data_IF_769428098913
#
_entry.id   IF_769428098913
#
_cell.length_a   1.000
_cell.length_b   1.000
_cell.length_c   1.000
_cell.angle_alpha   90.00
_cell.angle_beta   90.00
_cell.angle_gamma   90.00
#
_symmetry.space_group_name_H-M   'P 1'
#
loop_
_entity.id
_entity.type
_entity.pdbx_description
1 polymer ?
#
# COMPACT_ATOMS: atom_id res chain seq x y z
N UNK A 1 21.45 15.72 -2.87
CA UNK A 1 21.87 14.31 -3.03
C UNK A 1 21.66 14.61 -4.91
N UNK A 2 22.31 14.17 -5.32
CA UNK A 2 22.49 13.91 -7.05
C UNK A 2 21.88 12.36 -7.52
N UNK A 3 20.83 12.71 -7.67
CA UNK A 3 20.22 11.87 -8.60
C UNK A 3 20.87 11.27 -9.67
N UNK A 4 21.66 10.16 -9.55
CA UNK A 4 22.15 9.43 -11.38
C UNK A 4 20.90 8.45 -11.28
N UNK A 5 20.04 8.82 -12.57
CA UNK A 5 19.07 7.87 -13.12
C UNK A 5 20.36 7.60 -14.29
N UNK A 6 20.31 6.03 -13.82
CA UNK A 6 21.33 5.06 -15.33
C UNK A 6 19.80 4.41 -15.54
N UNK A 7 19.59 4.30 -17.06
CA UNK A 7 18.17 3.64 -17.58
C UNK A 7 18.66 2.40 -18.16
N UNK A 8 18.77 1.52 -17.57
CA UNK A 8 19.37 -0.14 -17.98
C UNK A 8 18.35 -1.12 -18.56
N UNK A 9 18.48 -1.26 -20.08
CA UNK A 9 18.50 -2.47 -20.64
C UNK A 9 16.84 -2.57 -21.36
N UNK A 10 16.16 -1.96 -22.20
CA UNK A 10 14.93 -2.44 -22.56
C UNK A 10 15.18 -4.89 -23.13
N UNK A 11 14.57 -5.41 -22.24
CA UNK A 11 15.00 -6.87 -22.82
C UNK A 11 13.77 -7.51 -23.83
N UNK A 12 14.51 -7.96 -25.11
CA UNK A 12 13.27 -8.52 -25.58
C UNK A 12 12.91 -10.23 -25.52
N UNK A 13 12.23 -10.04 -26.07
CA UNK A 13 11.42 -11.78 -26.01
C UNK A 13 12.28 -13.02 -25.85
N UNK A 14 13.29 -12.90 -26.50
CA UNK A 14 14.14 -13.99 -26.48
C UNK A 14 15.45 -13.35 -25.38
N UNK A 15 15.33 -13.08 -24.33
CA UNK A 15 16.75 -12.03 -23.96
C UNK A 15 17.23 -12.99 -22.74
N UNK A 16 17.38 -14.69 -22.24
CA UNK A 16 18.36 -15.07 -21.57
C UNK A 16 19.91 -14.86 -21.44
N UNK A 17 20.42 -14.17 -22.91
CA UNK A 17 21.80 -14.34 -23.28
C UNK A 17 22.12 -12.95 -22.95
N UNK A 18 21.10 -11.91 -22.71
CA UNK A 18 22.06 -10.50 -22.24
C UNK A 18 21.50 -10.46 -20.78
N UNK A 19 20.89 -11.27 -19.98
CA UNK A 19 20.10 -11.55 -18.41
C UNK A 19 21.53 -11.79 -17.80
N UNK A 20 22.03 -12.54 -18.31
CA UNK A 20 23.17 -13.29 -18.00
C UNK A 20 24.78 -11.83 -17.89
N UNK A 21 24.85 -11.16 -18.70
CA UNK A 21 25.73 -10.46 -18.96
C UNK A 21 25.56 -9.23 -18.04
N UNK A 22 24.23 -8.66 -17.28
CA UNK A 22 23.88 -7.49 -16.19
C UNK A 22 25.08 -7.92 -15.23
N UNK A 23 25.39 -6.65 -15.23
CA UNK A 23 25.93 -6.04 -13.73
C UNK A 23 25.52 -4.86 -13.70
N UNK A 24 25.50 -4.86 -11.86
CA UNK A 24 25.15 -3.38 -11.48
C UNK A 24 25.71 -2.99 -10.62
N UNK A 25 25.96 -2.17 -10.35
CA UNK A 25 27.13 -1.13 -9.08
C UNK A 25 26.15 -0.84 -7.78
N UNK A 26 26.33 -1.58 -7.22
CA UNK A 26 25.05 -2.05 -5.78
C UNK A 26 25.19 -0.50 -4.75
N UNK A 27 26.65 -0.08 -4.97
CA UNK A 27 26.61 1.00 -4.35
C UNK A 27 26.11 1.98 -4.45
N UNK A 28 26.33 2.46 -5.35
CA UNK A 28 25.72 3.30 -6.44
C UNK A 28 24.30 3.98 -6.99
N UNK A 29 23.70 2.61 -7.18
CA UNK A 29 22.26 2.03 -7.80
C UNK A 29 20.86 1.78 -6.79
N UNK A 30 21.65 2.20 -5.52
CA UNK A 30 20.20 1.99 -4.60
C UNK A 30 19.55 2.96 -4.76
N UNK A 31 18.09 2.90 -4.47
CA UNK A 31 17.26 1.91 -4.31
C UNK A 31 17.13 1.24 -6.41
N UNK A 32 17.41 0.42 -6.72
CA UNK A 32 17.21 -0.53 -7.72
C UNK A 32 15.80 -0.70 -7.80
N UNK A 33 15.08 0.23 -9.10
CA UNK A 33 13.61 -0.42 -9.13
C UNK A 33 13.95 -0.97 -10.34
N UNK A 34 12.36 -2.27 -10.48
CA UNK A 34 12.86 -2.87 -11.90
C UNK A 34 11.65 -3.50 -12.40
N UNK A 35 11.05 -2.72 -13.32
CA UNK A 35 9.64 -2.98 -13.81
C UNK A 35 9.61 -4.21 -14.97
N UNK A 36 8.92 -5.31 -14.89
CA UNK A 36 8.17 -5.58 -16.13
C UNK A 36 7.68 -6.83 -15.68
N UNK A 37 7.56 -8.10 -17.22
CA UNK A 37 7.16 -9.08 -16.85
C UNK A 37 8.65 -10.47 -16.27
N UNK A 38 9.72 -9.71 -16.74
CA UNK A 38 11.30 -10.05 -16.20
C UNK A 38 11.63 -9.76 -14.81
N UNK A 39 10.83 -8.68 -14.07
CA UNK A 39 11.12 -7.95 -13.10
C UNK A 39 12.07 -9.63 -12.43
N UNK A 40 11.05 -10.59 -11.78
CA UNK A 40 11.91 -11.52 -11.16
C UNK A 40 13.32 -12.32 -11.54
N UNK A 41 13.60 -12.84 -13.26
CA UNK A 41 14.60 -12.83 -13.48
C UNK A 41 15.88 -11.97 -13.43
N UNK A 42 15.30 -10.63 -13.48
CA UNK A 42 16.72 -9.64 -13.61
C UNK A 42 16.62 -9.45 -11.90
N UNK A 43 16.02 -9.27 -10.95
CA UNK A 43 16.31 -9.84 -9.57
C UNK A 43 16.88 -10.77 -9.42
N UNK A 44 17.11 -11.90 -9.39
CA UNK A 44 17.59 -12.85 -9.57
C UNK A 44 19.02 -12.99 -9.64
N UNK A 45 19.48 -12.45 -10.92
CA UNK A 45 20.61 -11.75 -11.33
C UNK A 45 21.64 -10.86 -10.76
N UNK A 46 20.70 -9.52 -10.00
CA UNK A 46 20.98 -8.99 -8.62
C UNK A 46 21.24 -9.76 -7.85
N UNK A 47 20.35 -10.59 -7.57
CA UNK A 47 21.11 -11.08 -5.97
C UNK A 47 22.47 -12.06 -6.02
N UNK A 48 22.24 -13.13 -7.63
CA UNK A 48 23.26 -13.80 -7.63
C UNK A 48 24.49 -13.08 -7.32
N UNK A 49 24.75 -11.94 -8.15
CA UNK A 49 25.48 -11.07 -8.41
C UNK A 49 26.30 -10.47 -6.93
N UNK A 50 25.20 -9.92 -5.86
CA UNK A 50 25.70 -9.55 -4.55
C UNK A 50 26.04 -10.83 -4.02
N UNK A 51 25.29 -12.11 -3.71
CA UNK A 51 25.90 -13.08 -3.46
C UNK A 51 27.07 -13.45 -3.64
N UNK A 52 27.57 -13.26 -5.12
CA UNK A 52 29.04 -13.39 -5.83
C UNK A 52 29.96 -12.17 -4.88
N UNK A 53 29.51 -11.22 -4.67
CA UNK A 53 30.32 -10.50 -3.73
C UNK A 53 30.63 -10.41 -2.47
N UNK A 54 29.78 -11.04 -2.17
CA UNK A 54 29.91 -12.06 -0.29
C UNK A 54 29.14 -11.23 0.38
N UNK A 55 28.32 -10.61 -0.33
CA UNK A 55 26.77 -9.44 0.48
C UNK A 55 26.22 -10.61 0.81
N UNK A 56 25.33 -10.43 2.09
CA UNK A 56 24.31 -10.83 2.43
C UNK A 56 22.88 -10.49 1.80
N UNK A 57 22.48 -11.53 1.08
CA UNK A 57 21.05 -11.24 0.39
C UNK A 57 19.99 -11.69 1.12
N UNK A 58 18.79 -10.85 1.40
CA UNK A 58 17.19 -11.34 1.76
C UNK A 58 16.42 -11.07 1.04
N UNK A 59 15.33 -11.88 0.37
CA UNK A 59 14.38 -11.96 -0.50
C UNK A 59 13.14 -12.00 0.23
N UNK A 60 12.43 -10.94 0.49
CA UNK A 60 11.12 -11.12 0.77
C UNK A 60 10.36 -11.33 -0.84
N UNK A 61 9.45 -12.52 -0.50
CA UNK A 61 8.39 -12.71 -1.97
C UNK A 61 7.46 -12.41 -1.37
N UNK A 62 6.27 -11.74 -0.94
CA UNK A 62 5.14 -12.36 0.11
C UNK A 62 4.14 -12.47 -0.76
N UNK A 63 3.96 -12.85 -2.39
CA UNK A 63 3.46 -13.52 -3.06
C UNK A 63 3.56 -14.58 -4.44
N UNK A 64 4.85 -14.63 -4.07
CA UNK A 64 5.86 -15.78 -4.85
C UNK A 64 6.44 -16.82 -4.07
N UNK A 65 6.44 -18.20 -4.63
CA UNK A 65 7.17 -18.94 -4.24
C UNK A 65 8.67 -19.26 -5.10
N UNK A 66 8.85 -18.35 -6.01
CA UNK A 66 9.91 -18.37 -6.96
C UNK A 66 11.08 -19.04 -6.33
N UNK A 67 12.07 -19.81 -6.73
CA UNK A 67 13.01 -20.81 -6.21
C UNK A 67 14.55 -19.36 -6.39
N UNK A 68 15.10 -19.06 -5.62
CA UNK A 68 16.39 -18.67 -6.20
C UNK A 68 17.02 -20.43 -5.25
N UNK A 69 17.64 -20.94 -6.62
CA UNK A 69 18.12 -22.62 -5.54
C UNK A 69 18.98 -22.85 -4.80
N UNK A 70 20.08 -21.11 -4.80
CA UNK A 70 21.48 -21.35 -4.06
C UNK A 70 21.08 -20.77 -2.74
N UNK A 71 19.39 -19.97 -2.04
CA UNK A 71 19.57 -20.02 -0.86
C UNK A 71 18.71 -20.33 0.07
N UNK A 72 18.40 -20.49 0.89
CA UNK A 72 17.54 -20.98 2.47
C UNK A 72 16.30 -21.18 1.93
N UNK A 73 15.34 -21.29 2.05
CA UNK A 73 14.20 -20.90 1.17
C UNK A 73 13.58 -21.41 3.15
N UNK A 74 12.90 -20.17 3.91
CA UNK A 74 11.69 -19.74 5.00
C UNK A 74 10.25 -19.54 4.48
N UNK A 75 9.77 -20.81 4.51
CA UNK A 75 8.27 -20.23 4.06
C UNK A 75 7.13 -20.43 5.29
N UNK A 76 6.45 -19.12 5.33
CA UNK A 76 6.09 -18.78 6.50
C UNK A 76 4.45 -19.50 7.23
N UNK A 77 4.69 -20.53 8.14
CA UNK A 77 3.79 -20.92 9.04
C UNK A 77 3.72 -22.80 8.70
N UNK A 78 5.16 -22.74 7.86
CA UNK A 78 5.47 -23.83 7.35
C UNK A 78 6.55 -24.62 8.41
N UNK A 79 8.14 -23.66 7.94
CA UNK A 79 9.72 -24.25 8.37
C UNK A 79 10.24 -22.54 9.14
N UNK A 80 9.54 -21.68 8.94
CA UNK A 80 9.42 -20.26 9.59
C UNK A 80 8.23 -19.30 10.40
N UNK A 81 8.45 -18.67 11.24
CA UNK A 81 7.56 -17.72 11.72
C UNK A 81 8.37 -16.99 12.44
N UNK A 82 7.05 -15.55 12.06
CA UNK A 82 7.63 -14.31 12.65
C UNK A 82 5.99 -13.63 13.93
N UNK A 83 6.31 -13.60 15.11
CA UNK A 83 5.66 -13.42 15.89
C UNK A 83 5.25 -11.50 15.99
N UNK A 84 4.40 -10.65 14.69
CA UNK A 84 4.26 -9.77 14.78
C UNK A 84 4.05 -8.60 16.08
N UNK A 85 3.55 -9.83 16.47
CA UNK A 85 2.69 -8.86 17.85
C UNK A 85 3.91 -8.38 18.89
N UNK A 86 5.45 -8.84 18.10
CA UNK A 86 6.56 -9.02 19.39
C UNK A 86 7.66 -7.64 19.21
N UNK A 87 7.61 -7.01 20.63
CA UNK A 87 8.28 -5.56 20.28
C UNK A 87 9.54 -5.47 19.64
N UNK A 88 9.99 -4.39 18.58
CA UNK A 88 10.95 -4.60 18.51
C UNK A 88 11.33 -2.74 18.52
N UNK A 89 12.40 -2.94 19.07
CA UNK A 89 13.11 -1.78 19.90
C UNK A 89 12.10 -0.84 20.53
N UNK A 90 11.84 0.54 20.83
CA UNK A 90 10.30 0.97 21.37
C UNK A 90 9.38 0.38 21.29
N UNK A 91 8.75 0.14 22.68
CA UNK A 91 7.70 -0.78 22.66
C UNK A 91 6.43 0.05 22.32
N UNK A 92 6.36 1.62 22.83
CA UNK A 92 5.17 2.69 22.14
C UNK A 92 5.79 2.77 20.93
N UNK A 93 6.61 3.15 20.03
CA UNK A 93 6.69 3.17 18.66
C UNK A 93 6.51 1.95 18.03
N UNK A 94 6.80 0.62 18.53
CA UNK A 94 6.17 -0.36 17.90
C UNK A 94 4.61 -0.42 17.97
N UNK A 95 4.03 -0.62 18.74
CA UNK A 95 2.62 -0.60 18.95
C UNK A 95 1.90 0.32 18.26
N UNK A 96 2.74 1.79 18.17
CA UNK A 96 1.93 2.45 16.75
C UNK A 96 1.97 1.96 15.56
N UNK A 97 3.19 1.63 15.12
CA UNK A 97 3.27 1.26 13.81
C UNK A 97 2.86 -0.04 13.58
N UNK A 98 2.62 -1.18 14.39
CA UNK A 98 1.77 -2.24 13.98
C UNK A 98 0.28 -1.77 13.92
N UNK A 99 -0.05 -1.12 14.70
CA UNK A 99 -1.36 -0.80 14.65
C UNK A 99 -1.79 0.51 13.32
N UNK A 100 -0.82 1.01 13.08
CA UNK A 100 -1.33 1.63 11.68
C UNK A 100 -0.96 1.01 10.52
N UNK A 101 -0.22 -0.23 10.64
CA UNK A 101 0.05 -0.94 9.48
C UNK A 101 -1.26 -2.15 9.68
N UNK A 102 -1.64 -2.55 10.26
CA UNK A 102 -2.57 -3.40 10.15
C UNK A 102 -4.25 -2.94 9.72
N UNK A 103 -4.24 -1.44 10.32
CA UNK A 103 -5.16 -0.65 9.90
C UNK A 103 -5.25 -0.77 8.46
N UNK A 104 -4.41 -0.47 7.56
CA UNK A 104 -4.45 -0.07 6.15
C UNK A 104 -4.56 -1.60 5.75
N UNK A 105 -3.69 -2.67 6.20
CA UNK A 105 -3.76 -4.27 5.78
C UNK A 105 -5.61 -4.65 5.67
N UNK A 106 -5.88 -4.50 6.93
CA UNK A 106 -7.34 -5.06 7.57
C UNK A 106 -8.47 -4.27 7.20
N UNK A 107 -8.12 -3.01 6.56
CA UNK A 107 -9.26 -1.83 6.51
C UNK A 107 -9.77 -1.14 7.60
N UNK A 108 -8.83 -1.31 9.02
CA UNK A 108 -9.20 -0.85 10.60
C UNK A 108 -10.14 0.33 10.38
N UNK A 109 -10.95 0.83 11.04
CA UNK A 109 -11.31 2.18 11.55
C UNK A 109 -10.93 2.96 12.38
N UNK A 110 -11.04 4.42 12.39
CA UNK A 110 -10.38 4.79 13.87
C UNK A 110 -10.56 4.68 15.06
N UNK A 111 -11.86 4.16 15.31
CA UNK A 111 -11.93 3.36 16.64
C UNK A 111 -11.50 2.40 17.03
N UNK A 112 -11.46 0.77 16.01
CA UNK A 112 -10.79 0.19 15.66
C UNK A 112 -8.94 0.09 16.03
N UNK A 113 -8.85 1.11 15.22
CA UNK A 113 -7.06 1.51 15.17
C UNK A 113 -6.81 1.83 16.90
N UNK A 114 -7.60 2.67 17.69
CA UNK A 114 -7.42 3.06 18.48
C UNK A 114 -7.62 2.52 19.95
N UNK A 115 -8.34 1.06 19.84
CA UNK A 115 -9.14 0.20 20.90
C UNK A 115 -7.88 -0.61 20.29
N UNK A 116 -7.06 -1.25 19.37
CA UNK A 116 -5.77 -2.19 19.51
C UNK A 116 -4.75 -1.29 19.78
N UNK A 117 -4.34 -0.29 19.53
CA UNK A 117 -3.47 0.73 20.20
C UNK A 117 -3.49 0.91 21.70
N UNK A 118 -4.32 0.73 22.06
CA UNK A 118 -4.71 0.85 23.64
C UNK A 118 -4.29 -0.86 24.11
N UNK A 119 -4.75 -1.49 23.56
CA UNK A 119 -4.71 -3.23 23.27
C UNK A 119 -3.19 -3.70 23.60
N UNK A 120 -2.89 -3.17 23.01
CA UNK A 120 -0.85 -3.66 22.65
C UNK A 120 -0.29 -2.71 23.56
N UNK A 121 -0.02 -1.47 23.91
CA UNK A 121 0.36 -0.69 25.22
C UNK A 121 -0.24 -1.70 26.29
N UNK A 122 -0.89 -2.15 26.86
CA UNK A 122 -1.91 -2.56 27.68
C UNK A 122 -1.03 -4.12 27.70
N UNK A 123 -1.01 -4.87 26.68
CA UNK A 123 -0.55 -5.96 26.77
C UNK A 123 1.62 -6.15 27.00
N UNK A 124 1.93 -4.45 26.29
CA UNK A 124 3.11 -4.97 26.55
C UNK A 124 3.69 -4.36 27.72
N UNK A 125 2.77 -3.40 28.66
CA UNK A 125 3.20 -3.11 30.22
C UNK A 125 3.37 -4.04 30.99
N UNK A 126 2.80 -5.28 30.74
CA UNK A 126 3.21 -6.57 31.46
C UNK A 126 4.45 -7.39 31.32
N UNK A 127 5.13 -6.93 30.55
CA UNK A 127 6.70 -7.22 30.44
C UNK A 127 6.60 -8.65 29.94
N UNK A 128 5.54 -9.29 29.44
CA UNK A 128 5.65 -10.71 29.15
C UNK A 128 5.77 -10.62 27.55
N UNK A 129 6.07 -11.62 26.85
CA UNK A 129 6.46 -11.72 25.47
C UNK A 129 4.79 -11.91 24.70
N UNK A 130 4.38 -11.18 24.05
CA UNK A 130 2.88 -10.52 23.63
C UNK A 130 2.19 -11.82 22.55
N UNK A 131 1.62 -12.98 22.67
CA UNK A 131 0.74 -13.71 21.91
C UNK A 131 -0.29 -13.25 21.05
N UNK A 132 -0.07 -13.94 20.20
CA UNK A 132 -1.79 -13.20 19.45
C UNK A 132 -2.99 -13.35 20.43
N UNK A 133 -3.48 -14.83 20.93
CA UNK A 133 -4.13 -14.63 21.94
C UNK A 133 -4.21 -13.29 23.19
N UNK A 134 -2.75 -13.29 23.66
CA UNK A 134 -3.55 -12.00 24.39
C UNK A 134 -3.19 -10.83 24.21
N UNK A 135 -3.27 -10.84 22.56
CA UNK A 135 -3.54 -9.01 22.21
C UNK A 135 -5.20 -9.45 22.17
N UNK A 136 -6.00 -10.64 21.37
CA UNK A 136 -7.28 -10.61 21.45
C UNK A 136 -7.94 -10.35 22.63
N UNK A 137 -7.43 -11.25 23.61
CA UNK A 137 -8.02 -10.97 25.03
C UNK A 137 -7.72 -9.38 25.30
N UNK A 138 -6.37 -8.72 25.84
CA UNK A 138 -6.73 -7.75 25.70
C UNK A 138 -8.12 -6.55 24.79
N UNK A 139 -7.95 -6.71 23.15
CA UNK A 139 -8.71 -5.75 22.62
C UNK A 139 -10.24 -6.48 23.26
N UNK A 140 -10.71 -8.01 23.59
CA UNK A 140 -12.00 -7.87 23.88
C UNK A 140 -12.15 -6.86 25.28
N UNK A 141 -11.48 -6.47 26.05
CA UNK A 141 -11.12 -5.86 27.01
C UNK A 141 -11.37 -4.36 27.18
N UNK A 142 -10.40 -3.86 25.87
CA UNK A 142 -10.90 -2.38 25.98
C UNK A 142 -11.51 -1.94 24.62
N UNK A 143 -12.34 -3.16 23.78
CA UNK A 143 -13.33 -3.02 22.85
C UNK A 143 -14.46 -2.46 23.53
N UNK A 144 -14.87 -2.73 24.69
CA UNK A 144 -16.42 -2.38 25.25
C UNK A 144 -16.67 -1.42 24.91
N UNK A 145 -15.96 -0.21 24.59
CA UNK A 145 -16.33 1.26 23.89
C UNK A 145 -17.02 1.31 22.68
N UNK A 146 -16.48 0.76 22.05
CA UNK A 146 -16.70 0.06 20.21
C UNK A 146 -18.44 -0.21 20.36
N UNK A 147 -18.86 0.33 19.20
CA UNK A 147 -20.15 -0.28 18.40
C UNK A 147 -19.89 -2.16 18.51
N UNK A 148 -21.06 -2.69 18.86
CA UNK A 148 -21.00 -4.38 18.90
C UNK A 148 -20.08 -4.24 17.58
N UNK A 149 -20.73 -4.23 16.07
CA UNK A 149 -20.08 -4.25 15.21
C UNK A 149 -18.38 -4.05 14.33
N UNK A 150 -18.49 -3.38 15.17
CA UNK A 150 -16.89 -2.60 15.05
C UNK A 150 -16.34 -3.36 15.80
N UNK A 151 -16.56 -3.61 17.12
CA UNK A 151 -15.85 -4.90 17.87
C UNK A 151 -15.59 -6.04 17.49
N UNK A 152 -16.44 -6.64 16.76
CA UNK A 152 -17.00 -7.92 15.95
C UNK A 152 -15.61 -8.27 14.74
N UNK A 153 -15.81 -7.23 13.83
CA UNK A 153 -14.68 -6.98 12.65
C UNK A 153 -13.92 -7.10 13.08
N UNK A 154 -13.18 -6.51 14.39
CA UNK A 154 -11.60 -6.25 15.11
C UNK A 154 -11.18 -7.78 15.69
N UNK A 155 -12.32 -7.98 16.24
CA UNK A 155 -12.00 -9.28 16.74
C UNK A 155 -11.52 -10.67 16.00
N UNK A 156 -12.81 -10.58 14.90
CA UNK A 156 -12.84 -11.34 13.52
C UNK A 156 -11.50 -11.41 12.86
N UNK A 157 -11.31 -10.76 13.06
CA UNK A 157 -9.62 -10.25 11.83
C UNK A 157 -8.59 -10.65 12.86
N UNK A 158 -7.99 -10.55 13.85
CA UNK A 158 -7.04 -10.80 14.77
C UNK A 158 -7.34 -12.43 14.98
N UNK A 159 -8.78 -12.88 15.50
CA UNK A 159 -9.15 -14.39 15.58
C UNK A 159 -8.41 -15.08 14.11
N UNK A 160 -8.60 -14.02 12.91
CA UNK A 160 -8.04 -15.09 11.84
C UNK A 160 -6.60 -15.51 12.14
N UNK A 161 -5.56 -14.24 12.72
CA UNK A 161 -4.29 -15.13 13.11
C UNK A 161 -4.28 -16.45 14.27
N UNK A 162 -4.87 -16.61 14.52
CA UNK A 162 -5.04 -17.82 15.63
C UNK A 162 -5.64 -19.42 14.33
N UNK A 163 -5.59 -18.99 12.93
CA UNK A 163 -6.34 -19.91 12.33
C UNK A 163 -5.40 -20.58 11.72
N UNK A 164 -4.72 -21.69 11.12
CA UNK A 164 -4.22 -22.81 10.46
C UNK A 164 -3.14 -22.09 9.99
N UNK A 165 -2.21 -21.55 8.76
CA UNK A 165 -0.64 -21.53 8.61
C UNK A 165 -0.66 -20.06 9.02
N UNK A 166 -1.60 -19.48 9.17
CA UNK A 166 -1.30 -18.10 9.76
C UNK A 166 -1.06 -17.72 11.30
N UNK A 167 -1.55 -18.68 11.99
CA UNK A 167 -1.03 -19.40 13.27
C UNK A 167 0.02 -20.07 13.64
N UNK A 168 0.42 -20.63 13.23
CA UNK A 168 1.96 -20.70 12.49
C UNK A 168 2.95 -20.00 11.94
N UNK A 169 2.61 -19.02 11.60
CA UNK A 169 3.70 -17.72 11.06
C UNK A 169 3.61 -16.67 11.79
N UNK A 170 2.70 -16.67 12.99
CA UNK A 170 2.75 -15.77 14.07
C UNK A 170 3.07 -16.03 15.45
N UNK A 171 3.93 -17.63 15.31
CA UNK A 171 4.06 -18.17 17.64
C UNK A 171 5.53 -17.87 17.18
N UNK A 172 6.21 -17.37 16.14
CA UNK A 172 7.72 -17.28 16.34
C UNK A 172 8.34 -16.66 16.48
N UNK A 173 10.13 -16.34 16.67
CA UNK A 173 10.83 -15.62 15.95
C UNK A 173 11.25 -16.12 15.14
N UNK A 174 11.84 -14.91 13.52
CA UNK A 174 12.34 -15.30 12.12
C UNK A 174 13.29 -15.06 12.76
N UNK A 175 14.28 -16.38 12.49
CA UNK A 175 16.15 -16.02 12.49
C UNK A 175 16.56 -16.54 10.86
N UNK A 176 17.08 -15.06 10.43
CA UNK A 176 17.82 -15.02 8.81
C UNK A 176 19.11 -15.42 9.35
N UNK A 177 19.50 -16.60 8.36
CA UNK A 177 20.94 -17.11 8.44
C UNK A 177 21.51 -17.03 6.94
N UNK A 178 22.41 -15.99 6.80
CA UNK A 178 23.19 -16.02 5.57
C UNK A 178 22.57 -15.13 4.47
N UNK A 179 22.21 -16.03 3.40
CA UNK A 179 21.29 -15.80 2.16
C UNK A 179 20.25 -16.26 2.13
N UNK A 180 19.19 -15.77 2.57
CA UNK A 180 17.58 -16.49 2.64
C UNK A 180 16.72 -15.66 2.34
N UNK A 181 15.55 -16.53 1.08
CA UNK A 181 14.06 -16.17 0.99
C UNK A 181 13.26 -16.25 1.86
N UNK A 182 12.61 -15.11 2.56
CA UNK A 182 11.60 -15.47 2.81
C UNK A 182 9.75 -15.32 1.98
N UNK A 183 9.39 -16.35 1.85
CA UNK A 183 8.35 -16.23 1.37
C UNK A 183 6.70 -16.26 2.02
N UNK A 184 5.66 -15.64 1.84
CA UNK A 184 4.54 -15.33 2.55
C UNK A 184 3.11 -16.10 1.55
N UNK A 185 3.67 -16.92 0.31
CA UNK A 185 2.86 -16.84 -0.60
C UNK A 185 1.35 -18.04 0.08
N UNK A 186 1.52 -18.58 0.84
CA UNK A 186 0.36 -19.08 1.57
C UNK A 186 -0.17 -18.47 2.55
N UNK A 187 0.20 -17.69 2.76
CA UNK A 187 -1.23 -16.33 3.99
C UNK A 187 -1.79 -15.90 2.90
N UNK A 188 -3.07 -15.32 3.69
CA UNK A 188 -3.79 -14.05 3.11
C UNK A 188 -3.14 -13.16 2.75
N UNK A 189 -3.27 -12.45 1.35
CA UNK A 189 -2.29 -11.64 1.42
C UNK A 189 -1.89 -9.97 2.30
N UNK A 190 -3.77 -9.69 2.79
CA UNK A 190 -3.53 -8.56 3.87
C UNK A 190 -2.67 -8.87 4.63
N UNK A 191 -2.49 -9.93 5.43
CA UNK A 191 -1.43 -10.26 6.52
C UNK A 191 -0.24 -10.37 6.16
N UNK A 192 0.09 -11.12 4.66
CA UNK A 192 1.26 -11.74 4.29
C UNK A 192 1.88 -9.95 3.97
N UNK A 193 1.23 -9.12 3.27
CA UNK A 193 1.68 -7.42 3.14
C UNK A 193 1.99 -6.82 4.43
N UNK A 194 1.24 -7.11 5.85
CA UNK A 194 1.55 -6.64 6.94
C UNK A 194 2.92 -7.56 7.90
N UNK A 195 3.20 -9.06 7.68
CA UNK A 195 3.95 -9.30 8.01
C UNK A 195 5.53 -9.22 6.97
N UNK A 196 5.51 -8.67 5.74
CA UNK A 196 6.30 -8.12 5.06
C UNK A 196 6.84 -7.22 5.54
N UNK A 197 6.40 -6.37 5.69
CA UNK A 197 6.57 -4.53 6.31
C UNK A 197 7.34 -4.33 7.86
N UNK A 198 6.47 -5.68 8.72
CA UNK A 198 7.43 -5.56 9.94
C UNK A 198 8.68 -6.84 10.14
N UNK A 199 8.75 -7.41 9.74
CA UNK A 199 10.12 -8.20 8.97
C UNK A 199 11.05 -7.12 8.48
N UNK A 200 10.63 -5.78 7.24
CA UNK A 200 12.00 -5.05 7.21
C UNK A 200 11.82 -3.99 7.99
N UNK A 201 10.92 -4.05 8.77
CA UNK A 201 10.98 -3.26 10.33
C UNK A 201 12.07 -3.97 11.17
N UNK A 202 12.15 -4.87 11.55
CA UNK A 202 12.86 -5.71 12.44
C UNK A 202 14.38 -5.93 11.36
N UNK A 203 14.62 -5.77 10.21
CA UNK A 203 15.68 -5.72 9.72
C UNK A 203 16.36 -4.31 9.73
N UNK A 204 15.50 -3.12 9.86
CA UNK A 204 16.32 -2.42 10.22
C UNK A 204 16.71 -1.74 11.52
N UNK A 205 16.14 -2.37 12.52
CA UNK A 205 16.10 -2.48 14.33
C UNK A 205 17.45 -3.05 14.08
N UNK A 206 17.26 -4.50 13.59
CA UNK A 206 18.94 -5.48 13.45
C UNK A 206 20.09 -4.42 12.61
N UNK A 207 20.01 -3.33 11.82
CA UNK A 207 20.76 -3.03 11.06
C UNK A 207 21.75 -3.70 10.10
N UNK A 208 20.72 -4.42 9.25
CA UNK A 208 21.04 -5.11 8.58
C UNK A 208 21.57 -4.81 7.53
N UNK A 209 23.29 -5.04 6.81
CA UNK A 209 23.71 -4.58 5.90
C UNK A 209 23.67 -5.86 4.65
N UNK A 210 23.69 -5.65 3.47
CA UNK A 210 23.44 -6.19 2.23
C UNK A 210 22.31 -6.03 1.79
N UNK A 211 21.88 -7.11 0.69
CA UNK A 211 20.84 -6.62 -0.45
C UNK A 211 19.51 -6.92 0.12
N UNK A 212 19.00 -6.00 0.07
CA UNK A 212 17.22 -6.56 0.04
C UNK A 212 16.74 -6.53 -0.64
N UNK A 213 15.82 -7.34 -1.50
CA UNK A 213 14.99 -7.78 -2.77
C UNK A 213 13.37 -7.82 -2.04
N UNK A 214 12.52 -6.68 -1.97
CA UNK A 214 11.24 -6.88 -1.72
C UNK A 214 10.04 -6.62 -3.11
N UNK A 215 9.55 -8.54 -3.42
CA UNK A 215 9.22 -8.94 -4.35
C UNK A 215 7.80 -7.93 -4.61
N UNK A 216 7.01 -7.97 -6.01
CA UNK A 216 5.97 -7.62 -6.07
C UNK A 216 5.37 -6.31 -5.76
N UNK A 217 6.16 -5.51 -5.76
CA UNK A 217 5.95 -3.26 -4.72
C UNK A 217 4.68 -3.39 -5.36
N UNK A 218 4.16 -3.43 -6.36
CA UNK A 218 2.84 -3.41 -7.08
C UNK A 218 1.70 -3.62 -6.51
N UNK A 219 1.99 -5.30 -6.24
CA UNK A 219 1.01 -5.94 -5.18
C UNK A 219 0.88 -5.37 -3.72
N UNK A 220 1.81 -5.14 -3.17
CA UNK A 220 2.04 -4.49 -1.71
C UNK A 220 1.41 -3.35 -1.36
N UNK A 221 1.73 -2.57 -2.43
CA UNK A 221 0.25 -1.34 -2.77
C UNK A 221 -0.79 -1.25 -2.79
N UNK A 222 -1.42 -2.20 -3.37
CA UNK A 222 -2.81 -2.87 -3.32
C UNK A 222 -3.35 -3.01 -1.73
N UNK A 223 -2.33 -4.29 -1.43
CA UNK A 223 -2.86 -4.58 -0.06
C UNK A 223 -2.54 -4.26 1.60
N UNK A 224 -1.48 -3.04 1.23
CA UNK A 224 -1.31 -2.13 2.44
C UNK A 224 -2.22 -1.07 2.45
N UNK A 225 -3.21 -0.55 1.46
CA UNK A 225 -3.91 0.39 0.96
C UNK A 225 -3.43 1.84 1.95
N UNK A 226 -3.71 2.13 3.05
CA UNK A 226 -3.42 4.05 3.37
C UNK A 226 -2.12 3.67 4.47
N UNK A 227 -1.99 2.37 4.64
CA UNK A 227 0.11 2.08 5.65
C UNK A 227 0.77 1.70 4.50
N UNK A 228 0.52 2.22 2.85
CA UNK A 228 1.62 2.10 2.05
C UNK A 228 3.20 3.22 2.49
N UNK A 229 2.16 4.22 3.18
CA UNK A 229 3.38 5.39 3.41
C UNK A 229 4.23 4.53 4.28
N UNK A 230 3.79 3.65 5.34
CA UNK A 230 4.86 3.08 6.53
C UNK A 230 5.65 2.09 5.47
N UNK A 231 5.60 1.61 4.55
CA UNK A 231 6.64 0.74 3.97
C UNK A 231 7.44 1.81 3.39
N UNK A 232 7.06 2.91 2.65
CA UNK A 232 8.24 3.80 2.06
C UNK A 232 9.22 4.37 3.06
N UNK A 233 9.00 4.72 4.47
CA UNK A 233 9.60 5.07 5.06
C UNK A 233 10.34 4.47 5.71
N UNK A 234 10.15 2.62 6.11
CA UNK A 234 10.81 1.73 6.25
C UNK A 234 12.18 1.70 5.17
N UNK A 235 11.39 1.09 3.76
CA UNK A 235 12.93 1.34 2.97
C UNK A 235 13.57 2.62 2.74
N UNK A 236 13.04 3.70 2.89
CA UNK A 236 13.88 4.83 3.09
C UNK A 236 14.68 4.94 4.75
N UNK A 237 14.27 4.37 5.60
CA UNK A 237 15.33 4.09 6.75
C UNK A 237 16.66 3.00 6.73
N UNK A 238 16.15 2.05 6.02
CA UNK A 238 17.19 0.75 5.13
C UNK A 238 17.87 1.80 4.39
N UNK A 239 17.92 1.94 3.25
CA UNK A 239 18.33 2.67 2.67
C UNK A 239 19.80 4.13 3.31
N UNK A 240 19.19 4.92 4.23
CA UNK A 240 19.68 5.37 5.02
C UNK A 240 20.74 5.01 6.13
N UNK A 241 20.27 3.69 6.28
CA UNK A 241 21.41 2.46 7.33
C UNK A 241 22.27 1.69 6.41
N UNK A 242 22.51 1.85 4.80
CA UNK A 242 23.62 1.67 3.76
C UNK A 242 23.19 0.24 3.63
N UNK A 243 21.70 0.23 4.12
CA UNK A 243 20.75 -1.50 2.89
C UNK A 243 21.23 -0.95 1.50
N UNK A 244 21.56 -1.63 1.06
CA UNK A 244 21.00 -2.14 -0.81
C UNK A 244 19.62 -2.85 -0.88
N UNK A 245 18.90 -1.70 -1.81
CA UNK A 245 17.42 -2.15 -2.04
C UNK A 245 17.20 -2.59 -3.65
N UNK A 246 16.40 -3.42 -3.88
CA UNK A 246 15.95 -4.27 -5.19
C UNK A 246 14.90 -4.21 -5.03
N UNK A 247 13.59 -3.60 -5.80
CA UNK A 247 12.36 -3.67 -6.08
C UNK A 247 11.90 -4.05 -7.33
N UNK A 248 11.30 -5.09 -7.66
CA UNK A 248 10.76 -5.96 -8.63
C UNK A 248 9.44 -5.43 -9.00
N UNK A 249 8.64 -5.00 -9.34
CA UNK A 249 7.44 -5.01 -9.77
C UNK A 249 6.95 -5.45 -10.83
N UNK A 250 5.46 -5.39 -11.27
CA UNK A 250 5.18 -5.65 -12.71
C UNK A 250 5.25 -4.57 -13.63
N UNK A 251 4.88 -3.40 -13.36
CA UNK A 251 4.84 -2.23 -14.25
C UNK A 251 5.33 -1.22 -12.98
N UNK A 252 6.62 -0.03 -13.75
CA UNK A 252 7.08 1.32 -13.12
C UNK A 252 6.25 2.19 -13.18
N UNK A 253 5.24 2.22 -13.91
CA UNK A 253 4.25 3.15 -13.95
C UNK A 253 3.35 3.05 -13.15
N UNK A 254 2.80 2.17 -12.60
CA UNK A 254 1.58 1.85 -11.41
C UNK A 254 2.40 1.98 -10.27
N UNK A 255 3.17 2.30 -10.09
CA UNK A 255 4.05 2.74 -8.72
C UNK A 255 4.42 4.60 -9.03
N UNK A 256 3.45 5.11 -7.71
CA UNK A 256 3.49 6.10 -6.93
C UNK A 256 4.57 6.81 -7.30
N UNK A 257 4.52 8.28 -7.77
CA UNK A 257 5.73 9.11 -8.47
C UNK A 257 6.99 9.18 -7.58
N UNK A 258 6.31 9.51 -6.24
CA UNK A 258 6.99 9.51 -4.91
C UNK A 258 8.54 8.06 -4.81
N UNK A 259 7.90 7.13 -5.08
CA UNK A 259 8.76 5.68 -4.92
C UNK A 259 9.41 5.89 -6.85
N UNK A 260 9.16 6.44 -7.88
CA UNK A 260 9.96 6.48 -8.71
C UNK A 260 11.36 7.21 -8.73
N UNK A 261 10.82 8.10 -8.09
CA UNK A 261 12.24 9.25 -7.74
C UNK A 261 12.62 9.06 -6.72
N UNK A 262 12.85 8.32 -6.27
CA UNK A 262 13.98 7.60 -5.10
C UNK A 262 14.80 6.62 -5.62
N UNK A 263 14.47 5.89 -6.98
CA UNK A 263 15.11 4.91 -7.55
C UNK A 263 16.79 5.78 -8.06
N UNK A 264 17.72 4.90 -7.70
CA UNK A 264 18.75 5.48 -8.13
C UNK A 264 19.21 5.09 -9.04
N UNK A 265 18.52 3.38 -9.47
CA UNK A 265 18.01 2.75 -10.79
C UNK A 265 17.08 2.64 -11.35
N UNK A 266 16.66 2.82 -12.86
CA UNK A 266 15.31 2.09 -12.96
C UNK A 266 15.52 0.99 -14.22
N UNK A 267 15.18 -0.27 -14.02
CA UNK A 267 15.22 -1.03 -15.07
C UNK A 267 13.90 -1.37 -15.59
N UNK A 268 14.04 -0.99 -16.88
CA UNK A 268 12.59 -1.00 -17.57
C UNK A 268 12.62 -2.31 -18.59
N UNK A 269 11.66 -3.23 -18.90
CA UNK A 269 11.93 -4.07 -20.00
C UNK A 269 11.39 -3.92 -21.05
N UNK A 270 10.72 -4.39 -22.03
CA UNK A 270 10.06 -4.12 -23.09
C UNK A 270 8.26 -3.92 -22.43
N UNK A 271 8.04 -2.73 -23.00
CA UNK A 271 6.35 -1.98 -22.42
C UNK A 271 5.61 -3.28 -22.66
N UNK A 272 4.96 -3.37 -22.19
CA UNK A 272 3.70 -4.22 -22.45
C UNK A 272 2.26 -4.15 -22.83
N UNK A 273 2.55 -2.58 -22.25
CA UNK A 273 1.15 -1.21 -22.31
C UNK A 273 1.36 -0.47 -23.04
N UNK A 274 0.58 0.29 -23.81
CA UNK A 274 0.88 1.72 -24.08
C UNK A 274 1.12 2.83 -23.12
N UNK A 275 0.59 2.66 -21.96
CA UNK A 275 1.12 3.65 -20.83
C UNK A 275 2.73 3.84 -20.32
N UNK A 276 2.91 2.43 -20.32
CA UNK A 276 4.30 1.81 -20.45
C UNK A 276 5.43 2.26 -21.24
N UNK A 277 5.11 2.22 -22.67
CA UNK A 277 5.53 3.20 -23.92
C UNK A 277 5.71 4.53 -23.96
N UNK A 278 4.71 5.20 -23.30
CA UNK A 278 4.49 6.77 -23.28
C UNK A 278 5.24 6.98 -22.49
N UNK A 279 5.50 6.10 -20.72
CA UNK A 279 6.51 6.81 -19.98
C UNK A 279 8.01 6.43 -20.30
N UNK A 280 8.15 5.18 -20.99
CA UNK A 280 9.61 5.07 -21.52
C UNK A 280 10.11 6.22 -22.24
N UNK A 281 9.24 6.36 -23.38
CA UNK A 281 9.54 7.82 -24.18
C UNK A 281 9.52 9.33 -23.79
N UNK A 282 8.56 9.13 -22.89
CA UNK A 282 8.84 10.43 -21.47
C UNK A 282 10.20 10.27 -21.21
N UNK A 283 11.00 9.13 -20.76
CA UNK A 283 11.94 9.19 -20.27
C UNK A 283 13.28 9.28 -21.00
N UNK A 284 13.45 8.61 -22.24
CA UNK A 284 14.64 8.22 -23.13
C UNK A 284 14.12 9.66 -23.70
N UNK A 285 13.11 10.23 -24.63
CA UNK A 285 12.86 11.35 -25.63
C UNK A 285 12.80 10.55 -26.93
N UNK A 286 12.21 11.34 -27.89
CA UNK A 286 12.09 10.64 -29.53
C UNK A 286 13.25 10.38 -30.01
N UNK A 287 14.85 10.90 -29.32
CA UNK A 287 15.73 10.92 -30.18
C UNK A 287 16.47 9.57 -29.36
N UNK A 288 16.58 9.00 -28.61
CA UNK A 288 17.40 8.33 -28.28
C UNK A 288 18.67 7.70 -29.72
N UNK A 289 19.96 8.67 -29.19
CA UNK A 289 21.33 8.04 -29.73
C UNK A 289 21.81 7.77 -28.63
N UNK A 290 22.56 6.56 -29.34
CA UNK A 290 23.49 6.06 -28.72
C UNK A 290 24.86 6.38 -28.24
N UNK A 291 25.01 6.74 -26.81
CA UNK A 291 25.89 7.52 -26.83
C UNK A 291 27.58 6.83 -26.55
N UNK A 292 27.01 5.51 -26.34
CA UNK A 292 29.00 4.55 -26.45
C UNK A 292 28.98 3.08 -27.10
N UNK A 293 29.83 3.34 -28.33
CA UNK A 293 29.71 1.94 -28.90
C UNK A 293 30.52 1.02 -28.02
N UNK A 294 31.34 1.02 -26.83
CA UNK A 294 31.89 0.88 -25.78
C UNK A 294 31.42 -0.50 -24.68
N UNK A 295 30.27 0.32 -23.93
CA UNK A 295 29.17 -0.30 -23.30
C UNK A 295 28.73 -1.01 -23.47
N UNK A 296 28.52 -2.59 -23.57
CA UNK A 296 27.69 -3.15 -24.65
C UNK A 296 26.13 -3.46 -23.90
N UNK A 297 25.15 -2.55 -25.01
CA UNK A 297 23.79 -3.22 -24.81
C UNK A 297 23.04 -2.98 -26.30
N UNK A 298 22.46 -4.04 -26.44
CA UNK A 298 22.42 -3.70 -28.71
C UNK A 298 21.02 -4.15 -29.08
N UNK A 299 20.82 -3.46 -30.13
CA UNK A 299 19.25 -3.34 -31.18
C UNK A 299 18.06 -3.37 -31.00
N UNK A 300 17.30 -1.80 -30.95
CA UNK A 300 15.97 -1.54 -30.96
C UNK A 300 16.03 -2.33 -32.46
N UNK A 301 14.79 -2.42 -33.29
CA UNK A 301 14.56 -2.89 -34.13
C UNK A 301 14.75 -2.46 -35.20
N UNK A 302 15.36 -1.05 -35.33
CA UNK A 302 17.13 -1.03 -36.02
C UNK A 302 17.76 -0.75 -34.94
N UNK A 303 17.89 -0.27 -33.63
CA UNK A 303 19.08 0.35 -32.75
C UNK A 303 18.77 0.13 -31.53
N UNK A 304 19.33 -0.58 -30.35
CA UNK A 304 19.06 -0.84 -28.97
C UNK A 304 20.29 0.44 -28.63
N UNK A 305 19.80 0.27 -26.96
CA UNK A 305 21.19 1.39 -26.47
C UNK A 305 20.61 1.69 -25.07
N UNK A 306 22.08 1.59 -24.40
CA UNK A 306 21.24 2.18 -22.85
C UNK A 306 21.51 4.07 -23.46
N UNK A 307 20.52 4.66 -22.87
CA UNK A 307 20.88 5.94 -22.88
C UNK A 307 21.21 6.95 -21.43
N UNK A 308 22.62 7.05 -21.40
CA UNK A 308 22.81 7.70 -20.17
C UNK A 308 22.38 9.52 -20.19
N UNK A 309 21.68 9.74 -19.49
CA UNK A 309 21.18 11.47 -19.42
C UNK A 309 22.24 11.78 -19.02
N UNK A 310 23.06 12.98 -19.36
CA UNK A 310 23.94 13.57 -18.81
C UNK A 310 23.25 14.71 -17.88
N UNK A 311 23.36 14.53 -16.32
CA UNK A 311 23.08 15.63 -15.40
C UNK A 311 22.52 16.91 -15.63
N UNK A 312 23.63 17.31 -16.91
CA UNK A 312 23.06 18.76 -17.22
C UNK A 312 21.73 18.54 -18.13
N UNK A 313 21.45 17.63 -19.28
CA UNK A 313 20.38 17.67 -19.55
C UNK A 313 18.97 17.33 -18.64
N UNK A 314 19.01 16.72 -17.57
CA UNK A 314 17.91 16.73 -17.12
C UNK A 314 17.38 17.67 -16.23
N UNK A 315 15.86 18.26 -16.64
CA UNK A 315 15.48 19.81 -15.78
C UNK A 315 15.55 19.69 -14.53
N UNK A 316 16.63 20.14 -14.02
CA UNK A 316 16.94 20.27 -12.39
C UNK A 316 15.02 20.93 -12.10
N UNK A 317 14.32 20.04 -11.41
CA UNK A 317 12.88 20.83 -10.90
C UNK A 317 13.62 20.92 -9.31
N UNK A 318 13.79 22.10 -9.34
CA UNK A 318 14.08 22.41 -7.84
C UNK A 318 12.33 22.63 -7.30
N UNK A 319 13.06 21.50 -6.23
CA UNK A 319 11.94 20.42 -5.31
C UNK A 319 11.88 21.97 -3.93
N UNK A 320 10.96 22.71 -4.25
CA UNK A 320 10.28 23.52 -2.82
C UNK A 320 9.74 22.42 -2.06
N UNK A 321 10.72 21.69 -1.38
CA UNK A 321 10.20 21.11 0.13
C UNK A 321 8.54 21.35 0.37
N UNK A 322 8.15 21.14 0.09
CA UNK A 322 6.35 21.08 0.11
C UNK A 322 6.36 20.82 1.79
N UNK A 323 6.24 21.76 2.73
CA UNK A 323 6.07 21.96 4.35
C UNK A 323 4.71 21.22 3.69
N UNK A 324 4.54 20.27 4.91
CA UNK A 324 3.47 19.32 4.84
C UNK A 324 2.16 19.78 4.43
N UNK A 325 1.66 19.33 3.69
CA UNK A 325 0.31 19.92 3.02
C UNK A 325 -0.60 19.18 4.10
N UNK A 326 -1.16 19.53 5.28
CA UNK A 326 -2.48 19.23 5.57
C UNK A 326 -3.44 18.55 4.34
N UNK A 327 -3.58 17.37 3.69
CA UNK A 327 -4.36 16.85 2.85
C UNK A 327 -6.08 17.66 3.29
N UNK A 328 -6.58 18.58 2.84
CA UNK A 328 -7.90 19.46 3.73
C UNK A 328 -8.26 18.00 3.92
N UNK A 329 -9.40 17.70 4.79
CA UNK A 329 -10.83 17.36 4.85
C UNK A 329 -11.35 17.34 3.87
N UNK A 330 -11.50 15.73 2.96
CA UNK A 330 -12.52 15.73 2.26
C UNK A 330 -13.73 15.68 2.73
N UNK A 331 -14.86 16.13 2.02
CA UNK A 331 -15.86 16.04 2.56
C UNK A 331 -16.77 14.58 2.59
N UNK A 332 -17.41 14.35 3.52
CA UNK A 332 -18.16 12.60 3.83
C UNK A 332 -18.76 12.11 2.60
N UNK A 333 -19.85 13.40 1.96
CA UNK A 333 -20.16 12.78 0.98
C UNK A 333 -19.77 12.46 -0.35
N UNK A 334 -18.40 13.15 -0.58
CA UNK A 334 -17.25 12.37 -1.71
C UNK A 334 -16.95 11.63 -1.41
N UNK A 335 -16.59 11.05 -0.11
CA UNK A 335 -15.88 9.80 0.24
C UNK A 335 -16.63 8.88 -0.10
N UNK A 336 -18.17 8.91 0.50
CA UNK A 336 -19.23 7.88 0.68
C UNK A 336 -19.64 7.23 -0.64
N UNK A 337 -19.75 8.13 -1.09
CA UNK A 337 -20.54 8.34 -2.34
C UNK A 337 -20.03 8.79 -3.86
N UNK A 338 -18.64 9.53 -3.75
CA UNK A 338 -17.84 9.55 -4.92
C UNK A 338 -18.79 10.50 -6.32
N UNK A 339 -18.87 9.76 -7.26
CA UNK A 339 -19.90 10.73 -8.40
C UNK A 339 -21.09 10.96 -7.61
N UNK A 340 -21.86 10.11 -6.69
CA UNK A 340 -23.43 10.45 -6.43
C UNK A 340 -23.34 11.41 -5.34
N UNK A 341 -21.75 12.27 -5.12
CA UNK A 341 -22.25 12.74 -3.58
C UNK A 341 -23.43 13.82 -3.40
N UNK A 342 -23.71 14.39 -5.19
CA UNK A 342 -24.18 16.11 -5.42
C UNK A 342 -25.79 14.96 -5.12
N UNK A 343 -26.18 14.03 -5.32
CA UNK A 343 -27.12 13.15 -5.41
C UNK A 343 -27.63 13.09 -4.39
N UNK A 344 -27.00 12.79 -3.39
CA UNK A 344 -27.08 12.20 -2.01
C UNK A 344 -27.10 13.68 -0.71
N UNK A 345 -26.39 14.92 -1.30
CA UNK A 345 -26.42 16.23 -0.74
C UNK A 345 -27.98 17.06 -1.27
N UNK A 346 -28.48 16.49 -2.28
CA UNK A 346 -29.94 17.40 -2.72
C UNK A 346 -31.13 16.48 -1.94
N UNK A 347 -30.89 15.07 -1.42
CA UNK A 347 -31.68 14.23 -1.28
C UNK A 347 -31.86 14.53 0.78
N UNK A 348 -30.69 14.63 1.01
CA UNK A 348 -30.18 15.26 2.10
C UNK A 348 -30.68 16.54 2.73
N UNK A 349 -30.50 17.72 1.68
CA UNK A 349 -31.29 18.51 2.09
C UNK A 349 -32.51 18.97 1.63
N UNK A 350 -33.05 18.31 1.33
CA UNK A 350 -34.54 18.50 1.35
C UNK A 350 -35.38 17.34 2.51
N UNK A 351 -34.41 16.38 3.23
CA UNK A 351 -34.73 16.15 4.40
C UNK A 351 -34.00 17.19 5.73
N UNK A 352 -33.37 17.85 4.76
CA UNK A 352 -32.92 18.95 6.26
C UNK A 352 -34.32 20.08 6.46
N UNK A 353 -35.25 20.00 5.43
CA UNK A 353 -36.66 21.02 5.53
C UNK A 353 -37.82 20.25 6.76
N UNK A 354 -37.58 19.31 6.55
CA UNK A 354 -38.62 18.20 7.42
C UNK A 354 -38.31 16.44 7.43
N UNK A 355 -38.59 16.07 8.13
CA UNK A 355 -39.01 14.53 7.70
C UNK A 355 -39.80 14.34 6.75
N UNK A 356 -39.86 13.57 5.83
CA UNK A 356 -41.24 13.02 4.78
C UNK A 356 -41.08 11.58 4.75
N UNK A 357 -42.49 11.13 4.41
CA UNK A 357 -42.35 10.05 4.14
C UNK A 357 -41.42 9.33 3.10
N UNK A 358 -40.80 7.75 2.93
CA UNK A 358 -40.05 7.07 2.09
C UNK A 358 -40.84 7.26 1.16
N UNK A 359 -41.58 7.29 0.37
CA UNK A 359 -42.42 7.02 -0.79
C UNK A 359 -42.55 8.98 -1.24
N UNK A 360 -42.82 9.79 -0.58
CA UNK A 360 -42.39 11.23 -1.11
C UNK A 360 -40.93 11.19 -1.14
N UNK A 361 -39.81 11.11 -0.36
CA UNK A 361 -38.44 10.89 -0.71
C UNK A 361 -37.95 10.40 -1.80
N UNK A 362 -38.70 9.09 -2.00
CA UNK A 362 -38.41 8.62 -3.14
C UNK A 362 -39.13 9.99 -4.58
N UNK A 363 -39.87 10.18 -4.52
CA UNK A 363 -40.82 10.60 -5.61
C UNK A 363 -39.90 12.16 -5.72
N UNK A 364 -39.56 12.83 -4.73
CA UNK A 364 -38.31 13.83 -4.49
C UNK A 364 -37.52 13.49 -5.39
N UNK A 365 -36.82 12.08 -5.07
CA UNK A 365 -35.37 12.04 -5.71
C UNK A 365 -35.78 11.70 -6.96
N UNK A 366 -36.53 10.95 -7.76
CA UNK A 366 -37.18 10.67 -8.95
C UNK A 366 -37.21 12.33 -9.85
N UNK A 367 -38.08 12.94 -9.29
CA UNK A 367 -38.03 14.28 -9.63
C UNK A 367 -37.18 15.52 -10.25
N UNK A 368 -36.16 15.29 -8.97
CA UNK A 368 -35.25 16.42 -9.09
C UNK A 368 -33.65 15.57 -10.07
N UNK A 369 -33.95 14.55 -9.99
CA UNK A 369 -32.26 14.29 -9.85
C UNK A 369 -32.85 13.43 -11.46
N UNK A 370 -33.77 13.38 -12.00
CA UNK A 370 -34.08 12.63 -13.27
C UNK A 370 -33.71 10.98 -13.20
N UNK A 371 -34.11 10.35 -11.99
CA UNK A 371 -33.44 9.05 -12.06
C UNK A 371 -34.67 8.18 -11.85
N UNK A 372 -34.45 6.60 -12.04
CA UNK A 372 -35.56 5.98 -11.71
C UNK A 372 -35.84 5.27 -10.81
N UNK A 373 -37.13 4.58 -10.43
CA UNK A 373 -37.29 4.73 -8.88
C UNK A 373 -36.67 3.66 -7.92
N UNK A 374 -35.86 2.65 -8.88
CA UNK A 374 -34.72 1.70 -8.11
C UNK A 374 -33.45 2.37 -8.00
N UNK A 375 -33.22 3.32 -8.69
CA UNK A 375 -32.08 4.56 -8.10
C UNK A 375 -32.32 5.14 -7.05
N UNK A 376 -33.31 5.55 -6.70
CA UNK A 376 -33.84 6.08 -5.93
C UNK A 376 -33.61 5.61 -4.96
N UNK A 377 -34.64 4.58 -5.09
CA UNK A 377 -34.47 3.50 -3.54
C UNK A 377 -33.16 2.74 -3.04
N UNK A 378 -32.14 2.78 -4.04
CA UNK A 378 -30.60 2.37 -3.96
C UNK A 378 -29.97 3.27 -2.79
N UNK A 379 -30.29 5.04 -3.45
CA UNK A 379 -30.34 5.98 -3.10
C UNK A 379 -30.20 5.95 -1.65
N UNK A 380 -31.44 6.19 -1.34
CA UNK A 380 -32.12 6.44 -0.28
C UNK A 380 -31.35 4.96 1.14
N UNK A 381 -31.67 3.74 0.50
CA UNK A 381 -31.33 2.61 1.36
C UNK A 381 -29.91 2.88 1.90
N UNK A 382 -28.51 3.80 0.75
CA UNK A 382 -27.56 4.02 0.82
C UNK A 382 -26.97 5.52 1.98
N UNK A 383 -28.09 5.67 1.74
CA UNK A 383 -27.74 7.20 2.85
C UNK A 383 -28.53 6.42 4.07
N UNK A 384 -29.45 5.81 4.27
CA UNK A 384 -30.45 5.21 5.78
C UNK A 384 -28.82 3.81 5.84
N UNK A 385 -28.08 2.65 4.96
CA UNK A 385 -26.84 2.37 5.70
C UNK A 385 -25.44 3.18 6.09
N UNK A 386 -25.22 4.21 5.70
CA UNK A 386 -24.10 4.94 5.95
C UNK A 386 -24.56 5.73 7.36
N UNK A 387 -26.13 5.77 7.78
CA UNK A 387 -26.36 6.52 9.14
C UNK A 387 -26.45 8.14 8.37
N UNK A 388 -26.83 8.57 7.45
CA UNK A 388 -27.01 9.96 6.97
C UNK A 388 -28.43 10.25 7.21
N UNK A 389 -29.47 9.13 7.04
CA UNK A 389 -30.75 9.17 6.90
C UNK A 389 -31.09 7.93 8.19
N UNK A 390 -32.07 8.39 8.92
CA UNK A 390 -32.79 7.01 9.79
C UNK A 390 -34.38 7.29 9.42
N UNK A 391 -34.74 6.13 9.56
CA UNK A 391 -36.27 5.44 9.23
C UNK A 391 -36.50 5.27 10.13
N UNK A 392 -37.95 6.01 10.70
CA UNK A 392 -38.82 5.98 11.80
C UNK A 392 -40.13 5.48 11.70
N UNK A 393 -41.06 4.46 12.13
CA UNK A 393 -42.31 4.65 11.62
C UNK A 393 -43.46 5.12 12.64
N UNK A 394 -44.18 5.89 11.96
CA UNK A 394 -45.23 7.03 12.71
C UNK A 394 -46.19 6.16 13.17
N UNK A 395 -46.63 7.40 14.01
CA UNK A 395 -48.14 6.65 14.63
C UNK A 395 -49.28 6.48 13.53
N UNK A 396 -49.30 7.18 12.44
CA UNK A 396 -49.83 6.89 11.24
C UNK A 396 -49.55 5.49 10.17
N UNK A 397 -48.78 4.69 10.92
CA UNK A 397 -47.97 3.40 9.89
C UNK A 397 -47.16 3.61 9.19
N UNK A 398 -47.03 4.49 8.42
CA UNK A 398 -46.31 4.94 7.72
C UNK A 398 -44.66 5.27 8.15
N UNK A 399 -43.49 4.83 7.14
CA UNK A 399 -42.08 5.08 6.92
C UNK A 399 -42.11 6.23 6.87
N UNK A 400 -41.35 6.92 7.83
CA UNK A 400 -40.82 8.23 7.88
C UNK A 400 -39.13 8.28 7.88
N UNK A 401 -38.48 8.76 6.76
CA UNK A 401 -37.17 9.00 6.78
C UNK A 401 -37.13 10.94 7.33
N UNK A 402 -36.16 10.60 8.36
CA UNK A 402 -35.83 11.95 8.53
C UNK A 402 -34.05 12.13 8.47
N UNK A 403 -33.47 12.89 8.38
CA UNK A 403 -31.92 13.16 8.49
C UNK A 403 -31.64 12.88 9.62
N UNK A 404 -30.19 12.52 10.06
CA UNK A 404 -29.47 12.47 11.32
C UNK A 404 -28.38 13.32 11.14
N UNK A 405 -28.26 13.79 12.68
CA UNK A 405 -26.89 14.85 13.17
C UNK A 405 -26.07 14.58 12.14
N UNK A 406 -25.46 13.50 12.10
CA UNK A 406 -24.42 13.20 10.75
C UNK A 406 -25.01 13.45 9.48
N UNK A 407 -25.74 12.92 8.98
CA UNK A 407 -26.45 13.72 7.93
C UNK A 407 -26.25 15.38 7.79
N UNK A 408 -26.82 15.83 8.72
CA UNK A 408 -26.61 17.12 8.52
C UNK A 408 -25.23 17.97 8.42
N UNK A 409 -24.29 17.21 9.40
CA UNK A 409 -22.65 17.27 9.38
C UNK A 409 -22.27 17.20 8.10
N UNK A 410 -22.63 16.00 7.46
CA UNK A 410 -22.28 15.59 5.94
C UNK A 410 -22.64 17.15 5.38
N UNK A 411 -23.55 17.74 5.15
CA UNK A 411 -23.50 18.29 4.05
C UNK A 411 -23.25 20.28 4.91
N UNK A 412 -23.00 20.23 5.72
CA UNK A 412 -22.32 21.38 6.74
C UNK A 412 -20.99 21.31 6.17
N UNK A 413 -20.56 20.29 6.22
CA UNK A 413 -19.05 19.74 5.52
C UNK A 413 -19.07 20.37 4.10
N UNK A 414 -19.77 19.70 3.47
CA UNK A 414 -19.64 19.88 1.95
C UNK A 414 -19.92 21.23 1.63
N UNK A 415 -21.06 21.66 2.13
CA UNK A 415 -21.46 23.20 2.15
C UNK A 415 -20.48 24.15 2.08
N UNK A 416 -19.30 24.07 3.88
CA UNK A 416 -18.32 24.74 4.16
C UNK A 416 -17.01 24.80 3.04
N UNK A 417 -17.25 23.58 2.06
CA UNK A 417 -16.25 23.35 1.34
C UNK A 417 -16.23 23.69 -0.10
N UNK A 418 -17.94 23.71 -0.28
CA UNK A 418 -18.41 24.63 -1.46
C UNK A 418 -18.84 25.75 -2.05
N UNK A 419 -18.83 26.41 -0.31
CA UNK A 419 -18.97 28.01 -0.21
C UNK A 419 -17.68 29.03 -1.25
N UNK A 420 -17.11 27.76 -2.19
CA UNK A 420 -15.38 28.19 -3.08
C UNK A 420 -15.74 28.17 -4.33
N UNK A 421 -17.39 27.55 -4.95
CA UNK A 421 -18.11 27.74 -6.06
C UNK A 421 -19.51 28.83 -6.61
N UNK A 422 -19.54 29.78 -5.69
CA UNK A 422 -20.39 30.32 -6.20
C UNK A 422 -19.31 32.42 -6.42
N UNK A 423 -18.60 32.35 -6.93
CA UNK A 423 -17.28 33.22 -7.65
C UNK A 423 -16.90 32.70 -8.35
N UNK A 424 -17.27 32.75 -9.66
CA UNK A 424 -16.62 32.56 -11.24
C UNK A 424 -17.57 31.86 -12.33
#
# INVERSE_FOLDING_TARGET
>A
MTCRVELGWIVDVDAEAPLAKLAVELSCASPILVGSRWSGGVASRIAGQAADSAMNVVVLSPFSSALYPWMELLDMGVNASFNLFKPVGDVDVYAHFVTELLKGCLGLNGPQTAALKRSLNRVYSRGMEPTVEEVISAVEAESMDLRLRESMELLEALESMELGRLRLACSGDLELKGSSMVTLARLPPSYASAMTVAILYKLYAERFRGLLVVCHLDLLKEFLGSSWRLLLYVLAKLQEAGCSLCLPCNSVVELPHSVRVMAGLTLVGAPSTPEEARYVESLVGRAARLLDERRHAYSHLTSRGVVEIPLEELEVLELEVAKPVREGPRPMLKVKFGAKAKMAYEVLSFLRDGASTREATISYAMHRLDITSLEASRLINSLLTHGLASEVVGADGKYWVKITVRGLSAIEELEALEGCWSEG
#
